data_IF_261936690074
#
_entry.id   IF_261936690074
#
_cell.length_a   1.000
_cell.length_b   1.000
_cell.length_c   1.000
_cell.angle_alpha   90.00
_cell.angle_beta   90.00
_cell.angle_gamma   90.00
#
_symmetry.space_group_name_H-M   'P 1'
#
loop_
_entity.id
_entity.type
_entity.pdbx_description
1 polymer ?
#
# COMPACT_ATOMS: atom_id res chain seq x y z
N UNK A 1 -25.02 11.40 -15.33
CA UNK A 1 -24.60 9.96 -16.18
C UNK A 1 -22.84 10.31 -15.15
N UNK A 2 -22.39 9.79 -14.25
CA UNK A 2 -21.42 9.45 -13.06
C UNK A 2 -20.25 9.25 -14.21
N UNK A 3 -19.00 9.88 -13.34
CA UNK A 3 -17.76 10.24 -13.91
C UNK A 3 -17.28 8.53 -14.65
N UNK A 4 -16.72 8.56 -15.68
CA UNK A 4 -16.23 6.81 -16.02
C UNK A 4 -14.74 7.08 -15.15
N UNK A 5 -14.29 5.86 -15.04
CA UNK A 5 -13.39 4.67 -14.50
C UNK A 5 -12.11 5.77 -14.21
N UNK A 6 -11.82 6.33 -13.02
CA UNK A 6 -11.16 7.23 -12.55
C UNK A 6 -9.35 6.44 -12.73
N UNK A 7 -8.81 7.17 -13.89
CA UNK A 7 -7.44 6.70 -14.13
C UNK A 7 -6.67 6.21 -12.75
N UNK A 8 -5.73 5.89 -12.78
CA UNK A 8 -4.43 6.09 -11.53
C UNK A 8 -4.06 7.40 -10.99
N UNK A 9 -4.59 6.97 -9.61
CA UNK A 9 -4.09 8.37 -9.15
C UNK A 9 -2.73 8.30 -8.12
N UNK A 10 -1.74 9.07 -8.13
CA UNK A 10 -0.99 9.56 -7.73
C UNK A 10 -0.54 10.46 -6.62
N UNK A 11 -0.28 10.01 -5.17
CA UNK A 11 0.26 10.90 -4.13
C UNK A 11 1.53 11.00 -4.00
N UNK A 12 2.21 11.89 -3.56
CA UNK A 12 3.36 11.69 -2.88
C UNK A 12 3.34 12.01 -1.88
N UNK A 13 4.42 11.44 -1.27
CA UNK A 13 4.46 11.28 0.70
C UNK A 13 5.66 11.81 0.89
N UNK A 14 6.10 12.79 1.95
CA UNK A 14 6.87 13.87 2.20
C UNK A 14 6.87 14.18 3.76
N UNK A 15 5.79 13.73 4.26
CA UNK A 15 5.34 13.75 5.54
C UNK A 15 4.10 13.26 6.09
N UNK A 16 3.42 13.11 7.21
CA UNK A 16 2.59 12.51 8.17
C UNK A 16 1.41 12.84 7.23
N UNK A 17 1.24 14.09 7.09
CA UNK A 17 -0.07 14.29 6.15
C UNK A 17 -0.30 14.37 5.20
N UNK A 18 0.54 13.36 4.20
CA UNK A 18 0.31 12.69 3.09
C UNK A 18 -0.09 11.45 3.34
N UNK A 19 0.49 10.58 4.64
CA UNK A 19 0.39 8.95 4.94
C UNK A 19 -1.11 9.29 5.32
N UNK A 20 -1.79 10.40 6.19
CA UNK A 20 -3.44 10.69 5.94
C UNK A 20 -3.67 10.59 5.12
N UNK A 21 -3.54 11.43 3.74
CA UNK A 21 -4.27 11.68 2.69
C UNK A 21 -4.34 10.15 1.59
N UNK A 22 -3.04 9.74 1.79
CA UNK A 22 -2.68 8.27 0.95
C UNK A 22 -3.97 7.76 1.93
N UNK A 23 -4.19 7.35 2.91
CA UNK A 23 -5.38 6.37 3.31
C UNK A 23 -6.66 7.17 3.04
N UNK A 24 -7.46 8.56 2.80
CA UNK A 24 -8.00 8.59 2.54
C UNK A 24 -8.48 8.32 1.26
N UNK A 25 -7.65 8.25 0.19
CA UNK A 25 -7.66 7.58 -1.37
C UNK A 25 -7.69 6.36 -1.12
N UNK A 26 -7.02 5.84 -0.65
CA UNK A 26 -7.23 4.52 -0.52
C UNK A 26 -9.16 3.89 -0.01
N UNK A 27 -8.90 4.65 0.64
CA UNK A 27 -10.38 4.44 1.70
C UNK A 27 -11.23 4.78 0.72
N UNK A 28 -11.22 5.92 -0.62
CA UNK A 28 -12.32 6.03 -1.63
C UNK A 28 -12.52 5.21 -2.42
N UNK A 29 -11.01 4.56 -3.09
CA UNK A 29 -10.99 3.48 -3.88
C UNK A 29 -11.56 2.44 -3.26
N UNK A 30 -11.91 2.15 -2.30
CA UNK A 30 -12.27 0.91 -1.72
C UNK A 30 -13.60 1.06 -1.50
N UNK A 31 -13.94 2.37 -1.36
CA UNK A 31 -15.71 2.43 -1.51
C UNK A 31 -16.53 2.26 -2.57
N UNK A 32 -15.98 3.07 -3.72
CA UNK A 32 -16.20 3.08 -5.50
C UNK A 32 -16.12 1.66 -5.72
N UNK A 33 -14.73 0.59 -5.42
CA UNK A 33 -15.16 -0.43 -6.02
C UNK A 33 -16.29 -1.35 -4.84
N UNK A 34 -16.63 -0.71 -4.18
CA UNK A 34 -18.13 -1.36 -3.07
C UNK A 34 -16.80 -2.36 -2.63
N UNK A 35 -15.87 -2.82 -2.08
CA UNK A 35 -15.22 -4.19 -1.22
C UNK A 35 -16.31 -3.64 0.59
N UNK A 36 -16.41 -4.95 0.33
CA UNK A 36 -16.98 -4.99 2.20
C UNK A 36 -15.95 -4.30 3.33
N UNK A 37 -17.19 -3.76 4.18
CA UNK A 37 -16.64 -3.29 5.49
C UNK A 37 -14.78 -3.20 6.16
N UNK A 38 -14.79 -4.76 6.11
CA UNK A 38 -13.93 -5.52 6.69
C UNK A 38 -12.53 -5.40 5.63
N UNK A 39 -12.94 -5.66 4.46
CA UNK A 39 -11.94 -5.30 3.07
C UNK A 39 -11.68 -4.33 3.10
N UNK A 40 -12.34 -2.95 3.49
CA UNK A 40 -12.39 -1.60 3.46
C UNK A 40 -10.71 -1.33 4.25
N UNK A 41 -11.26 -2.11 5.59
CA UNK A 41 -10.34 -1.71 7.26
C UNK A 41 -9.30 -2.30 6.71
N UNK A 42 -8.91 -3.51 6.18
CA UNK A 42 -7.85 -4.37 5.92
C UNK A 42 -6.94 -3.45 4.87
N UNK A 43 -7.54 -2.98 4.04
CA UNK A 43 -6.87 -2.52 3.05
C UNK A 43 -6.46 -1.00 3.27
N UNK A 44 -7.19 -0.52 3.93
CA UNK A 44 -6.86 0.92 4.51
C UNK A 44 -5.50 1.01 5.58
N UNK A 45 -5.99 -0.23 6.49
CA UNK A 45 -4.40 -0.57 7.18
C UNK A 45 -3.67 -0.87 6.94
N UNK A 46 -3.21 -1.94 5.45
CA UNK A 46 -2.17 -2.26 5.10
C UNK A 46 -1.32 -0.81 4.36
N UNK A 47 -2.44 0.24 3.69
CA UNK A 47 -2.13 1.03 3.36
C UNK A 47 -1.42 2.34 4.07
N UNK A 48 -1.92 2.28 5.42
CA UNK A 48 -1.29 3.11 6.19
C UNK A 48 -0.11 3.35 6.47
N UNK A 49 0.46 1.57 6.73
CA UNK A 49 1.71 0.50 7.23
C UNK A 49 2.50 1.05 6.06
N UNK A 50 2.53 0.40 4.88
CA UNK A 50 2.93 0.72 4.10
C UNK A 50 3.83 2.52 3.40
N UNK A 51 2.59 3.11 3.41
CA UNK A 51 3.03 4.66 3.28
C UNK A 51 3.71 5.24 4.29
N UNK A 52 3.70 4.75 5.53
CA UNK A 52 4.37 4.74 6.48
C UNK A 52 6.11 4.20 6.46
N UNK A 53 6.23 3.52 5.72
CA UNK A 53 7.28 2.60 5.68
C UNK A 53 8.28 3.68 4.24
N UNK A 54 7.36 4.02 3.12
CA UNK A 54 7.93 4.27 2.12
C UNK A 54 8.53 5.82 2.67
N UNK A 55 7.95 6.72 3.66
CA UNK A 55 8.28 7.96 4.42
C UNK A 55 9.08 7.73 5.39
N UNK A 56 9.32 6.85 6.25
CA UNK A 56 10.69 6.27 6.95
C UNK A 56 11.93 5.98 6.96
N UNK A 57 11.59 4.76 6.00
CA UNK A 57 12.84 3.88 5.43
C UNK A 57 13.21 4.35 4.31
N UNK A 58 12.43 4.73 3.10
CA UNK A 58 12.27 5.29 1.82
C UNK A 58 12.66 6.60 2.26
N UNK A 59 12.92 7.39 2.93
CA UNK A 59 13.32 9.14 2.92
C UNK A 59 12.07 10.07 2.04
N UNK A 60 10.35 9.13 1.85
CA UNK A 60 9.48 9.79 1.02
C UNK A 60 9.58 8.96 -0.49
N UNK A 61 8.56 9.34 -1.06
CA UNK A 61 8.35 8.76 -2.75
C UNK A 61 6.88 9.08 -2.79
N UNK A 62 5.91 7.99 -3.40
CA UNK A 62 4.59 8.47 -3.69
C UNK A 62 3.90 7.03 -3.66
N UNK A 63 2.60 6.89 -3.50
CA UNK A 63 1.38 6.27 -3.38
C UNK A 63 0.49 6.36 -5.08
N UNK A 64 0.71 5.02 -5.36
CA UNK A 64 -0.44 5.23 -6.78
C UNK A 64 -1.73 3.96 -6.40
N UNK A 65 -2.95 4.80 -6.85
CA UNK A 65 -4.01 3.73 -6.18
C UNK A 65 -4.86 4.17 -7.16
N UNK A 66 -5.23 2.62 -7.75
CA UNK A 66 -6.21 2.64 -9.12
C UNK A 66 -7.57 1.77 -8.90
N UNK A 67 -8.53 1.73 -9.28
CA UNK A 67 -9.17 -0.23 -9.63
C UNK A 67 -8.62 -0.58 -10.84
N UNK A 68 -8.85 -1.71 -10.32
CA UNK A 68 -8.53 -3.05 -11.29
C UNK A 68 -9.65 -4.18 -11.63
N UNK A 69 -9.72 -4.83 -12.51
CA UNK A 69 -10.28 -5.52 -12.76
C UNK A 69 -9.59 -6.72 -13.61
N UNK A 70 -9.81 -8.39 -13.41
CA UNK A 70 -9.05 -9.16 -14.25
C UNK A 70 -10.15 -9.94 -15.06
N UNK A 71 -11.00 -9.34 -15.18
CA UNK A 71 -12.24 -9.36 -16.10
C UNK A 71 -13.19 -10.58 -15.74
N UNK A 72 -13.17 -10.52 -14.06
CA UNK A 72 -14.32 -11.65 -13.36
C UNK A 72 -14.51 -10.82 -11.97
N UNK A 73 -13.58 -10.07 -11.21
CA UNK A 73 -13.84 -9.49 -9.88
C UNK A 73 -13.18 -8.21 -10.24
N UNK A 74 -13.51 -6.76 -9.80
CA UNK A 74 -12.97 -5.51 -9.63
C UNK A 74 -12.55 -6.07 -8.21
N UNK A 75 -11.61 -4.79 -8.02
CA UNK A 75 -10.48 -4.63 -7.15
C UNK A 75 -9.85 -3.59 -6.65
N UNK A 76 -8.91 -3.26 -6.17
CA UNK A 76 -8.27 -1.79 -5.75
C UNK A 76 -6.58 -2.56 -5.63
N UNK A 77 -5.57 -1.67 -6.28
CA UNK A 77 -4.31 -1.83 -6.28
C UNK A 77 -4.18 -0.30 -5.70
N UNK A 78 -3.10 -0.97 -4.73
CA UNK A 78 -2.20 0.61 -4.13
C UNK A 78 -0.63 -0.17 -4.17
N UNK A 79 -0.04 1.03 -4.83
CA UNK A 79 1.71 0.74 -4.95
C UNK A 79 2.44 1.97 -3.96
N UNK A 80 3.45 1.89 -3.38
CA UNK A 80 4.17 2.38 -2.86
C UNK A 80 5.19 2.46 -3.14
N UNK A 81 6.34 3.40 -3.42
CA UNK A 81 7.37 3.92 -3.97
C UNK A 81 8.06 4.45 -3.67
N UNK A 82 9.31 3.77 -3.04
CA UNK A 82 10.71 5.15 -2.62
C UNK A 82 12.28 4.52 -3.26
N UNK A 83 12.42 5.60 -3.53
CA UNK A 83 14.12 5.84 -4.11
C UNK A 83 15.20 5.80 -2.97
N UNK A 84 14.80 5.17 -1.69
CA UNK A 84 15.91 5.03 -0.44
C UNK A 84 16.90 3.75 -0.87
N UNK A 85 17.27 3.63 0.84
CA UNK A 85 18.55 2.79 0.77
C UNK A 85 17.94 1.30 0.02
N UNK A 86 16.42 1.05 -0.19
CA UNK A 86 16.21 -0.64 -0.47
C UNK A 86 16.16 -1.60 1.12
N UNK A 87 15.93 -2.63 0.95
CA UNK A 87 16.16 -3.85 1.71
C UNK A 87 17.03 -4.84 1.78
N UNK A 88 17.98 -4.57 2.53
CA UNK A 88 19.72 -5.62 2.10
C UNK A 88 18.85 -7.42 2.29
N UNK A 89 18.12 -7.68 3.21
CA UNK A 89 17.47 -9.14 3.79
C UNK A 89 16.05 -8.88 3.56
N UNK A 90 15.75 -9.46 2.74
CA UNK A 90 14.71 -9.70 2.43
C UNK A 90 13.57 -10.41 3.06
N UNK A 91 13.98 -12.37 3.20
CA UNK A 91 13.98 -13.28 4.49
C UNK A 91 13.85 -12.56 5.85
N UNK A 92 14.72 -11.68 6.27
CA UNK A 92 14.16 -10.69 7.31
C UNK A 92 12.87 -9.94 7.18
N UNK A 93 13.03 -9.25 6.43
CA UNK A 93 11.81 -8.16 6.42
C UNK A 93 10.63 -8.64 6.27
N UNK A 94 10.49 -9.49 5.75
CA UNK A 94 9.21 -10.76 5.36
C UNK A 94 8.70 -11.73 6.96
N UNK A 95 10.02 -11.61 7.62
CA UNK A 95 9.91 -12.75 8.90
C UNK A 95 8.65 -12.27 9.43
N UNK A 96 7.59 -12.61 10.35
CA UNK A 96 6.91 -12.90 10.96
C UNK A 96 7.48 -11.91 12.66
N UNK A 97 6.87 -11.38 12.95
CA UNK A 97 7.24 -10.55 14.02
C UNK A 97 8.31 -9.78 13.79
N UNK A 98 8.73 -9.49 12.59
CA UNK A 98 9.52 -8.22 12.31
C UNK A 98 9.22 -7.41 12.13
N UNK A 99 8.73 -6.22 13.15
CA UNK A 99 8.26 -4.51 13.17
C UNK A 99 9.71 -3.62 12.99
N UNK A 100 9.32 -2.60 12.30
CA UNK A 100 10.34 -2.13 11.45
C UNK A 100 10.49 -0.48 12.50
N UNK A 101 10.02 -0.60 13.81
CA UNK A 101 9.76 0.45 14.72
C UNK A 101 8.78 0.77 15.67
N UNK A 102 8.88 1.39 16.72
CA UNK A 102 7.83 1.67 17.78
C UNK A 102 6.23 2.11 17.01
N UNK A 103 5.04 1.33 16.50
CA UNK A 103 3.96 1.74 16.71
C UNK A 103 3.45 0.34 16.58
N UNK A 104 1.96 0.35 16.66
CA UNK A 104 1.40 -0.50 16.35
C UNK A 104 1.22 -1.88 15.89
N UNK A 105 2.41 -1.38 14.26
CA UNK A 105 3.30 -1.96 13.90
C UNK A 105 3.29 -3.64 13.69
N UNK A 106 2.65 -3.21 12.83
CA UNK A 106 2.40 -5.01 12.03
C UNK A 106 3.43 -4.61 10.77
N UNK A 107 4.09 -3.60 10.36
CA UNK A 107 5.74 -4.05 9.69
C UNK A 107 4.82 -5.13 7.90
N UNK A 108 5.47 -5.46 6.82
CA UNK A 108 5.54 -5.70 5.68
C UNK A 108 4.65 -7.12 5.89
N UNK A 109 5.18 -7.88 6.79
CA UNK A 109 4.25 -9.09 7.17
C UNK A 109 2.99 -8.93 7.47
N UNK A 110 2.57 -7.70 8.19
CA UNK A 110 1.29 -7.87 8.26
C UNK A 110 0.45 -7.05 7.69
N UNK A 111 1.49 -6.18 6.60
CA UNK A 111 0.34 -5.79 5.55
C UNK A 111 -0.11 -6.91 4.64
N UNK A 112 0.96 -7.47 4.38
CA UNK A 112 1.02 -8.99 3.67
C UNK A 112 -0.61 -9.78 3.89
N UNK A 113 -0.27 -9.44 5.26
CA UNK A 113 -1.75 -10.54 5.50
C UNK A 113 -2.89 -9.91 5.75
N UNK A 114 -3.32 -8.47 5.42
CA UNK A 114 -4.46 -7.70 5.37
C UNK A 114 -5.01 -8.05 3.80
N UNK A 115 -4.27 -8.18 3.03
CA UNK A 115 -4.33 -8.01 1.03
C UNK A 115 -4.46 -9.40 0.61
N UNK A 116 -5.14 -9.68 -0.62
CA UNK A 116 -5.32 -11.02 -1.32
C UNK A 116 -4.40 -10.95 -2.50
N UNK A 117 -3.05 -9.86 -3.09
CA UNK A 117 -2.15 -10.31 -3.21
C UNK A 117 -0.96 -9.06 -2.82
N UNK A 118 0.17 -9.45 -2.45
CA UNK A 118 1.38 -8.94 -2.00
C UNK A 118 2.75 -8.80 -3.05
N UNK A 119 3.40 -7.59 -3.88
CA UNK A 119 4.48 -8.06 -4.55
C UNK A 119 5.24 -7.05 -3.88
N UNK A 120 6.73 -6.84 -3.64
CA UNK A 120 7.54 -6.13 -3.16
C UNK A 120 8.70 -6.44 -4.02
N UNK A 121 9.22 -5.64 -4.87
CA UNK A 121 10.48 -5.29 -5.28
C UNK A 121 11.58 -4.23 -4.27
N UNK A 122 12.45 -4.39 -4.17
CA UNK A 122 13.33 -3.58 -3.94
C UNK A 122 15.21 -4.53 -4.31
N UNK A 123 16.18 -3.36 -4.10
CA UNK A 123 17.07 -3.59 -4.69
C UNK A 123 18.15 -2.42 -3.40
N UNK A 124 19.53 -2.84 -2.61
CA UNK A 124 19.74 -1.73 -2.27
C UNK A 124 20.77 -0.57 -2.88
N UNK A 125 20.52 0.05 -2.48
CA UNK A 125 20.81 1.37 -3.12
C UNK A 125 19.96 1.94 -4.15
N UNK A 126 18.86 1.23 -4.77
CA UNK A 126 17.75 1.62 -5.94
C UNK A 126 16.24 2.13 -5.10
N UNK A 127 16.27 1.32 -4.22
CA UNK A 127 14.86 1.67 -3.49
C UNK A 127 13.99 0.33 -3.12
N UNK A 128 12.42 0.70 -3.21
CA UNK A 128 11.57 -0.07 -2.62
C UNK A 128 10.35 0.22 -3.20
N UNK A 129 9.52 -0.74 -4.04
CA UNK A 129 7.99 -0.81 -4.68
C UNK A 129 7.13 -1.97 -3.59
N UNK A 130 6.44 -1.25 -3.22
CA UNK A 130 5.53 -2.56 -2.79
C UNK A 130 4.37 -2.35 -3.07
N UNK A 131 3.39 -3.04 -3.68
CA UNK A 131 2.14 -3.56 -4.19
C UNK A 131 1.43 -4.36 -3.59
N UNK A 132 0.40 -3.70 -3.59
CA UNK A 132 -0.62 -4.48 -2.86
C UNK A 132 -2.03 -4.65 -3.44
N UNK A 133 -3.09 -5.59 -3.49
CA UNK A 133 -3.82 -5.69 -4.22
C UNK A 133 -5.34 -6.24 -3.45
N UNK A 134 -6.36 -5.80 -3.11
CA UNK A 134 -7.82 -5.85 -2.61
C UNK A 134 -8.67 -6.15 -3.98
N UNK A 135 -8.95 -7.43 -3.84
CA UNK A 135 -10.46 -8.44 -4.87
C UNK A 135 -11.85 -7.74 -3.85
N UNK A 136 -12.63 -7.64 -5.00
CA UNK A 136 -13.95 -7.74 -4.29
C UNK A 136 -14.31 -8.78 -4.41
N UNK A 137 -14.99 -9.69 -3.47
CA UNK A 137 -15.27 -10.90 -3.13
C UNK A 137 -17.07 -11.35 -3.61
#
# INVERSE_FOLDING_TARGET
MPPRSGGPEELRISGDDDVVRVRQLVRTYAQQTKLSLVDQTKLVTAASELARNTLIYGGGGFARVEEISDGRRSGVRASFHDEGPGIPDLTLALADGWSSGSGLGLGLSGARRLVDEFDLDTEVGRGTVVTVVKWKR
#
